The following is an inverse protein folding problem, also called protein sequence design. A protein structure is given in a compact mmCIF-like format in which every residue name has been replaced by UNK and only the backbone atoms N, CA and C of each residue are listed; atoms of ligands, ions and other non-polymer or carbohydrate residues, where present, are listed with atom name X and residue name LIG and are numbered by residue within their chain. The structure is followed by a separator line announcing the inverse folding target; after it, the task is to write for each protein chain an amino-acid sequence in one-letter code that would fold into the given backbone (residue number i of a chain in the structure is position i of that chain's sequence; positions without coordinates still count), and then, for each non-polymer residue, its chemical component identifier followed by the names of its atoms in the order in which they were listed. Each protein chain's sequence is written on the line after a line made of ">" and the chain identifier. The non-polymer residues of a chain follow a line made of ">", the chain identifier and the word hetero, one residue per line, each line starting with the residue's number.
data_IF_066628211107
#
_entry.id   IF_066628211107
#
_cell.length_a   1.000
_cell.length_b   1.000
_cell.length_c   1.000
_cell.angle_alpha   90.00
_cell.angle_beta   90.00
_cell.angle_gamma   90.00
#
_symmetry.space_group_name_H-M   'P 1'
#
loop_
_entity.id
_entity.type
_entity.pdbx_description
1 polymer ?
#
# COMPACT_ATOMS: atom_id res chain seq x y z
N UNK A 1 18.10 -22.49 -34.20
CA UNK A 1 18.53 -22.54 -32.98
C UNK A 1 17.93 -21.83 -32.01
N UNK A 2 17.88 -23.15 -31.05
CA UNK A 2 16.96 -23.08 -29.66
C UNK A 2 18.05 -22.73 -28.63
N UNK A 3 18.66 -21.58 -28.46
CA UNK A 3 19.62 -21.17 -27.36
C UNK A 3 19.09 -21.51 -25.91
N UNK A 4 18.89 -22.64 -25.48
CA UNK A 4 19.13 -23.17 -24.03
C UNK A 4 19.40 -22.24 -23.01
N UNK A 5 18.70 -21.62 -22.85
CA UNK A 5 19.03 -20.37 -21.15
C UNK A 5 20.01 -21.25 -20.65
N UNK A 6 21.09 -20.93 -20.36
CA UNK A 6 22.28 -22.00 -19.46
C UNK A 6 21.90 -20.89 -18.16
N UNK A 7 21.22 -21.78 -17.06
CA UNK A 7 21.54 -21.33 -16.01
C UNK A 7 22.62 -21.16 -15.01
N UNK A 8 23.46 -20.51 -15.39
CA UNK A 8 24.90 -19.92 -14.47
C UNK A 8 24.68 -19.79 -13.02
N UNK A 9 23.49 -19.90 -12.42
CA UNK A 9 23.62 -20.26 -10.76
C UNK A 9 24.11 -21.70 -10.37
N UNK A 10 23.70 -22.72 -11.36
CA UNK A 10 23.72 -23.70 -10.83
C UNK A 10 25.23 -24.43 -10.87
N UNK A 11 26.34 -23.00 -11.58
CA UNK A 11 27.75 -23.48 -11.82
C UNK A 11 28.29 -22.74 -10.72
N UNK A 12 27.63 -21.92 -9.66
CA UNK A 12 28.09 -21.62 -8.62
C UNK A 12 27.98 -22.07 -6.95
N UNK A 13 28.81 -21.90 -6.40
CA UNK A 13 29.00 -22.38 -5.21
C UNK A 13 27.63 -21.91 -3.98
N UNK A 14 26.86 -22.68 -3.13
CA UNK A 14 25.87 -23.24 -2.70
C UNK A 14 25.80 -21.76 -2.36
N UNK A 15 26.94 -21.17 -1.56
CA UNK A 15 26.72 -19.44 -0.67
C UNK A 15 26.38 -18.30 -1.44
N UNK A 16 26.87 -18.74 -2.72
CA UNK A 16 27.07 -17.49 -4.33
C UNK A 16 25.63 -17.45 -4.95
N UNK A 17 25.06 -18.95 -4.50
CA UNK A 17 23.52 -19.10 -5.39
C UNK A 17 22.69 -18.15 -4.44
N UNK A 18 22.81 -18.42 -3.15
CA UNK A 18 22.02 -17.73 -1.56
C UNK A 18 22.07 -16.37 -2.13
N UNK A 19 23.52 -15.76 -2.00
CA UNK A 19 23.68 -14.08 -1.84
C UNK A 19 22.88 -13.68 -3.74
N UNK A 20 22.84 -14.32 -4.44
CA UNK A 20 22.37 -13.86 -5.67
C UNK A 20 20.64 -13.77 -5.32
N UNK A 21 20.32 -15.23 -5.04
CA UNK A 21 18.60 -15.45 -4.52
C UNK A 21 18.43 -14.58 -3.54
N UNK A 22 18.52 -13.78 -2.87
CA UNK A 22 18.52 -12.83 -1.61
C UNK A 22 18.64 -11.46 -2.51
N UNK A 23 19.43 -10.84 -3.45
CA UNK A 23 19.34 -9.76 -3.77
C UNK A 23 18.16 -9.72 -4.88
N UNK A 24 17.95 -11.07 -5.63
CA UNK A 24 16.71 -10.80 -6.49
C UNK A 24 15.10 -10.89 -6.42
N UNK A 25 15.42 -11.36 -4.78
CA UNK A 25 14.09 -11.07 -3.85
C UNK A 25 14.24 -10.00 -3.23
N UNK A 26 15.21 -9.24 -3.36
CA UNK A 26 14.79 -7.65 -2.62
C UNK A 26 14.66 -6.70 -3.66
N UNK A 27 15.18 -7.23 -4.98
CA UNK A 27 15.14 -5.87 -6.27
C UNK A 27 13.56 -6.40 -6.57
N UNK A 28 12.76 -7.77 -6.35
CA UNK A 28 11.94 -7.92 -6.52
C UNK A 28 10.33 -7.21 -5.51
N UNK A 29 10.65 -7.11 -4.31
CA UNK A 29 10.48 -6.78 -3.55
C UNK A 29 10.27 -5.22 -3.29
N UNK A 30 11.41 -4.45 -4.03
CA UNK A 30 11.50 -2.81 -4.19
C UNK A 30 10.95 -2.67 -5.55
N UNK A 31 10.58 -3.47 -6.51
CA UNK A 31 9.90 -3.71 -7.87
C UNK A 31 8.48 -3.24 -7.50
N UNK A 32 7.66 -4.54 -6.58
CA UNK A 32 6.47 -4.31 -6.64
C UNK A 32 6.04 -3.03 -5.44
N UNK A 33 6.63 -2.80 -4.37
CA UNK A 33 6.28 -1.77 -3.67
C UNK A 33 6.56 -0.73 -4.62
N UNK A 34 7.29 -0.01 -5.40
CA UNK A 34 7.11 1.14 -6.58
C UNK A 34 6.03 0.69 -7.07
N UNK A 35 5.62 0.06 -7.91
CA UNK A 35 4.26 -0.32 -8.33
C UNK A 35 3.26 -0.47 -7.47
N UNK A 36 3.20 -0.36 -6.36
CA UNK A 36 2.28 -0.44 -5.48
C UNK A 36 2.34 1.22 -4.99
N UNK A 37 3.03 1.65 -4.97
CA UNK A 37 2.58 3.20 -4.77
C UNK A 37 2.32 4.52 -5.60
N UNK A 38 2.80 3.22 -7.02
CA UNK A 38 2.28 4.41 -8.02
C UNK A 38 1.23 4.40 -8.35
N UNK A 39 0.11 3.59 -8.66
CA UNK A 39 -1.24 2.73 -8.37
C UNK A 39 -1.93 3.85 -6.97
N UNK A 40 -1.45 3.47 -6.03
CA UNK A 40 -1.82 4.48 -4.92
C UNK A 40 -2.35 5.33 -5.31
N UNK A 41 -1.04 6.36 -5.64
CA UNK A 41 -0.99 7.67 -5.79
C UNK A 41 -2.22 7.83 -7.50
N UNK A 42 -2.12 7.29 -8.53
CA UNK A 42 -3.33 7.49 -9.41
C UNK A 42 -4.70 7.29 -8.50
N UNK A 43 -4.91 6.50 -7.93
CA UNK A 43 -6.24 5.86 -7.02
C UNK A 43 -6.23 7.49 -6.29
N UNK A 44 -5.46 8.27 -5.51
CA UNK A 44 -5.29 9.28 -4.77
C UNK A 44 -6.05 10.18 -5.45
N UNK A 45 -5.09 10.58 -6.76
CA UNK A 45 -5.29 11.70 -7.68
C UNK A 45 -6.75 11.40 -8.54
N UNK A 46 -7.21 10.15 -8.45
CA UNK A 46 -8.92 10.24 -9.16
C UNK A 46 -9.36 10.57 -7.93
N UNK A 47 -9.84 10.08 -6.35
CA UNK A 47 -10.33 10.58 -5.57
C UNK A 47 -10.38 11.79 -5.16
N UNK A 48 -9.33 12.87 -5.62
CA UNK A 48 -9.58 14.37 -5.35
C UNK A 48 -9.61 14.98 -6.49
N UNK A 49 -9.83 14.15 -7.55
CA UNK A 49 -10.07 15.14 -8.99
C UNK A 49 -11.32 15.69 -9.18
N UNK A 50 -12.26 14.56 -8.61
CA UNK A 50 -13.58 15.81 -8.59
C UNK A 50 -14.07 15.73 -7.20
N UNK A 51 -14.96 16.64 -7.17
CA UNK A 51 -15.76 17.11 -5.26
C UNK A 51 -16.85 15.93 -5.21
N UNK A 52 -16.93 15.57 -3.79
CA UNK A 52 -17.71 14.19 -2.96
C UNK A 52 -19.43 14.70 -4.32
N UNK A 53 -19.73 14.07 -4.99
CA UNK A 53 -21.52 14.56 -5.37
C UNK A 53 -22.34 14.26 -4.06
N UNK A 54 -21.92 12.98 -3.42
CA UNK A 54 -22.87 13.48 -1.94
C UNK A 54 -22.04 13.00 -1.15
N UNK A 55 -23.14 12.86 0.62
CA UNK A 55 -22.22 12.29 1.57
C UNK A 55 -21.67 11.31 0.92
N UNK A 56 -22.65 10.28 1.16
CA UNK A 56 -21.53 8.49 1.01
C UNK A 56 -20.19 9.02 0.57
N UNK A 57 -19.94 9.78 -0.40
CA UNK A 57 -18.90 9.84 -1.48
C UNK A 57 -18.14 10.60 -0.28
N UNK A 58 -18.09 12.19 0.02
CA UNK A 58 -17.47 12.62 1.01
C UNK A 58 -16.98 11.73 2.04
N UNK A 59 -17.86 10.65 2.77
CA UNK A 59 -17.62 10.08 4.36
C UNK A 59 -16.49 9.02 3.47
N UNK A 60 -16.47 8.45 2.14
CA UNK A 60 -15.30 7.45 2.05
C UNK A 60 -14.28 8.00 1.70
N UNK A 61 -14.08 9.23 1.79
CA UNK A 61 -12.97 9.89 1.35
C UNK A 61 -12.18 10.28 2.02
N UNK A 62 -12.76 10.67 3.90
CA UNK A 62 -12.54 11.19 4.57
C UNK A 62 -12.12 10.06 5.57
N UNK A 63 -13.17 8.73 5.58
CA UNK A 63 -12.66 7.08 5.70
C UNK A 63 -11.32 6.91 5.28
N UNK A 64 -10.84 7.07 3.88
CA UNK A 64 -9.77 6.65 3.30
C UNK A 64 -8.61 7.46 4.00
N UNK A 65 -8.71 8.93 4.50
CA UNK A 65 -7.76 9.45 4.55
C UNK A 65 -7.81 9.68 5.92
N UNK A 66 -8.13 9.14 6.94
CA UNK A 66 -8.42 8.84 8.23
C UNK A 66 -7.60 7.73 8.38
N UNK A 67 -7.54 6.45 7.74
CA UNK A 67 -6.60 5.74 7.82
C UNK A 67 -5.51 5.65 7.41
N UNK A 68 -5.26 6.30 6.46
CA UNK A 68 -3.74 6.61 6.28
C UNK A 68 -3.07 7.45 7.37
N UNK A 69 -3.78 8.57 7.78
CA UNK A 69 -3.55 9.41 8.49
C UNK A 69 -3.17 8.35 9.85
N UNK A 70 -3.91 7.95 10.39
CA UNK A 70 -3.69 6.71 11.30
C UNK A 70 -2.21 5.92 11.14
N UNK A 71 -1.80 5.35 10.06
CA UNK A 71 -0.65 4.67 9.96
C UNK A 71 0.06 5.44 9.98
N UNK A 72 0.58 7.21 9.92
CA UNK A 72 1.39 8.04 9.95
C UNK A 72 2.23 8.08 11.40
N UNK A 73 3.54 8.63 11.98
CA UNK A 73 3.99 8.74 13.30
C UNK A 73 2.98 9.51 14.47
N UNK A 74 2.45 10.66 13.65
CA UNK A 74 1.74 11.64 13.95
C UNK A 74 0.58 11.29 14.53
N UNK A 75 -0.31 10.57 14.30
CA UNK A 75 -1.26 9.42 14.74
C UNK A 75 -1.07 8.66 15.77
N UNK A 76 0.36 8.18 16.02
CA UNK A 76 0.71 7.28 17.12
C UNK A 76 -0.11 7.50 18.59
N UNK A 77 -0.20 8.65 18.99
CA UNK A 77 -0.47 9.51 20.16
C UNK A 77 -1.84 8.50 20.24
N UNK A 78 -2.12 7.49 21.42
CA UNK A 78 -3.17 7.36 21.91
C UNK A 78 -4.72 7.71 22.00
N UNK A 79 -4.64 9.33 21.58
CA UNK A 79 -5.56 10.33 22.40
C UNK A 79 -6.22 10.19 20.90
N UNK A 80 -5.13 10.10 19.66
CA UNK A 80 -5.91 10.62 18.27
C UNK A 80 -6.09 9.10 17.70
N UNK A 81 -5.94 8.32 17.98
CA UNK A 81 -6.21 6.80 17.37
C UNK A 81 -7.64 6.48 18.24
N UNK A 82 -8.05 7.34 19.34
CA UNK A 82 -8.95 6.50 20.17
C UNK A 82 -9.96 8.12 19.17
N UNK A 83 -9.72 9.21 18.99
CA UNK A 83 -10.68 10.15 18.10
C UNK A 83 -10.89 9.24 16.97
N UNK A 84 -9.65 8.98 16.12
CA UNK A 84 -10.04 8.40 14.58
C UNK A 84 -11.14 7.24 14.62
N UNK A 85 -10.87 6.51 15.90
CA UNK A 85 -11.56 5.02 15.27
C UNK A 85 -13.24 5.67 15.77
N UNK A 86 -13.04 6.50 17.07
CA UNK A 86 -14.67 7.39 17.19
C UNK A 86 -15.69 7.43 15.57
N UNK A 87 -14.79 8.34 15.33
CA UNK A 87 -15.60 9.10 13.41
C UNK A 87 -15.61 7.93 13.01
N UNK A 88 -14.61 6.64 12.77
CA UNK A 88 -14.89 5.73 12.14
C UNK A 88 -16.18 4.81 12.31
N UNK A 89 -16.34 4.67 13.32
CA UNK A 89 -17.21 3.80 14.07
C UNK A 89 -18.88 4.69 13.28
N UNK A 90 -18.65 5.91 13.80
CA UNK A 90 -19.93 6.99 13.38
C UNK A 90 -20.08 6.85 12.24
N UNK A 91 -19.04 6.91 11.01
CA UNK A 91 -19.80 6.69 9.57
C UNK A 91 -20.49 5.38 9.18
N UNK A 92 -19.49 4.09 10.23
CA UNK A 92 -20.38 2.62 9.73
C UNK A 92 -21.31 2.84 10.20
N UNK A 93 -21.68 3.12 11.29
CA UNK A 93 -23.19 3.46 12.06
C UNK A 93 -24.27 4.29 10.90
N UNK A 94 -23.71 5.28 10.30
CA UNK A 94 -24.72 6.26 9.50
C UNK A 94 -24.49 5.69 8.23
N UNK A 95 -23.56 4.90 7.80
CA UNK A 95 -24.13 4.32 6.53
C UNK A 95 -24.81 3.30 6.31
N UNK A 96 -25.27 2.45 7.64
CA UNK A 96 -26.21 1.36 7.60
C UNK A 96 -27.59 2.06 7.65
N UNK A 97 -27.96 3.48 7.92
CA UNK A 97 -29.38 4.14 8.26
C UNK A 97 -29.73 4.53 6.99
#
# INVERSE_FOLDING_TARGET
>A
MTGKTIDLDQHRGMTAQKATELRRLLANVEANEKALRLRQDELEARLLAAPAANWREAAEKARYLLKLFASSPSAQDPRRQKLIATVLRDFERLARK
#
